data_IF_124929486599
#
_entry.id   IF_124929486599
#
_cell.length_a   1.000
_cell.length_b   1.000
_cell.length_c   1.000
_cell.angle_alpha   90.00
_cell.angle_beta   90.00
_cell.angle_gamma   90.00
#
_symmetry.space_group_name_H-M   'P 1'
#
loop_
_entity.id
_entity.type
_entity.pdbx_description
1 polymer ?
#
# COMPACT_ATOMS: atom_id res chain seq x y z
N UNK A 1 3.67 -39.59 -9.33
CA UNK A 1 3.19 -38.83 -7.60
C UNK A 1 3.77 -37.36 -8.30
N UNK A 2 2.51 -36.67 -8.19
CA UNK A 2 3.09 -35.03 -8.03
C UNK A 2 2.45 -34.71 -6.80
N UNK A 3 4.02 -34.14 -6.43
CA UNK A 3 3.39 -33.46 -4.93
C UNK A 3 3.36 -32.02 -5.77
N UNK A 4 1.74 -31.61 -5.61
CA UNK A 4 1.03 -30.28 -5.51
C UNK A 4 1.19 -29.93 -4.34
N UNK A 5 2.45 -29.03 -4.21
CA UNK A 5 2.50 -28.46 -2.94
C UNK A 5 1.69 -26.79 -3.86
N UNK A 6 0.27 -27.11 -3.30
CA UNK A 6 -0.77 -26.04 -2.95
C UNK A 6 0.12 -25.18 -1.68
N UNK A 7 1.09 -24.57 -1.84
CA UNK A 7 1.54 -23.32 -0.73
C UNK A 7 0.47 -22.33 -1.00
N UNK A 8 -0.53 -22.43 -0.28
CA UNK A 8 -1.04 -21.72 0.63
C UNK A 8 -0.66 -20.47 1.43
N UNK A 9 0.14 -19.69 0.65
CA UNK A 9 0.73 -18.43 0.74
C UNK A 9 -0.62 -17.32 1.32
N UNK A 10 -1.49 -17.58 2.38
CA UNK A 10 -1.71 -16.40 3.18
C UNK A 10 -1.36 -15.52 3.86
N UNK A 11 -0.33 -15.18 3.20
CA UNK A 11 0.92 -14.34 3.98
C UNK A 11 1.13 -12.90 3.44
N UNK A 12 1.33 -11.60 3.78
CA UNK A 12 1.59 -10.54 3.23
C UNK A 12 2.95 -10.79 2.25
N UNK A 13 3.33 -10.67 1.10
CA UNK A 13 4.59 -10.22 0.28
C UNK A 13 5.14 -9.54 0.00
N UNK A 14 6.06 -8.87 0.40
CA UNK A 14 6.73 -7.87 0.18
C UNK A 14 6.72 -7.50 -1.41
N UNK A 15 6.73 -6.47 -1.93
CA UNK A 15 5.72 -6.27 -3.61
C UNK A 15 7.23 -5.33 -4.03
N UNK A 16 7.17 -4.40 -3.69
CA UNK A 16 8.07 -3.31 -4.31
C UNK A 16 8.44 -2.78 -3.11
N UNK A 17 9.85 -2.05 -3.19
CA UNK A 17 10.34 -0.73 -2.37
C UNK A 17 11.57 0.24 -3.48
N UNK A 18 11.34 1.49 -2.79
CA UNK A 18 12.20 2.36 -3.41
C UNK A 18 11.77 4.02 -3.52
N UNK A 19 12.31 4.46 -3.92
CA UNK A 19 11.95 5.78 -4.36
C UNK A 19 11.22 6.03 -5.51
N UNK A 20 10.43 7.44 -5.29
CA UNK A 20 9.23 7.59 -6.38
C UNK A 20 9.61 9.23 -6.25
N UNK A 21 8.92 9.61 -7.55
CA UNK A 21 9.07 10.57 -7.85
C UNK A 21 7.33 11.13 -8.00
N UNK A 22 6.96 12.13 -7.56
CA UNK A 22 5.19 12.37 -7.23
C UNK A 22 5.28 13.79 -7.86
N UNK A 23 4.76 14.25 -9.25
CA UNK A 23 4.83 15.89 -9.13
C UNK A 23 3.74 16.73 -8.35
N UNK A 24 2.76 15.96 -7.87
CA UNK A 24 1.51 16.88 -7.03
C UNK A 24 1.82 16.33 -5.56
N UNK A 25 2.04 15.65 -5.61
CA UNK A 25 2.81 15.10 -3.71
C UNK A 25 4.28 14.75 -3.16
N UNK A 26 4.75 15.34 -3.69
CA UNK A 26 6.18 15.45 -3.84
C UNK A 26 6.94 14.32 -3.68
N UNK A 27 8.34 13.95 -3.95
CA UNK A 27 8.95 13.20 -3.76
C UNK A 27 9.49 12.22 -2.50
N UNK A 28 9.86 10.96 -2.22
CA UNK A 28 9.81 10.25 -1.41
C UNK A 28 10.34 8.61 -1.41
N UNK A 29 10.01 7.83 -0.90
CA UNK A 29 10.54 6.34 -0.48
C UNK A 29 9.20 6.34 -0.22
N UNK A 30 8.79 4.36 -0.68
CA UNK A 30 7.52 4.04 -0.88
C UNK A 30 8.30 2.74 -0.22
N UNK A 31 7.68 1.48 0.64
CA UNK A 31 7.58 0.26 0.68
C UNK A 31 6.20 -0.41 0.38
N UNK A 32 6.16 -1.52 -0.14
CA UNK A 32 4.73 -2.18 -0.77
C UNK A 32 4.88 -3.46 -0.26
N UNK A 33 3.79 -3.83 0.14
CA UNK A 33 3.55 -5.47 0.45
C UNK A 33 1.98 -5.70 -0.31
N UNK A 34 2.08 -7.12 -0.92
CA UNK A 34 0.77 -7.38 -1.57
C UNK A 34 0.30 -8.50 -0.73
N UNK A 35 -0.74 -9.14 -0.69
CA UNK A 35 -1.79 -10.50 -0.21
C UNK A 35 -2.69 -10.53 -0.94
N UNK A 36 -3.42 -11.85 -1.12
CA UNK A 36 -4.47 -12.35 -1.84
C UNK A 36 -5.75 -11.49 -2.01
N UNK A 37 -6.00 -10.78 -1.14
CA UNK A 37 -6.62 -10.12 -1.20
C UNK A 37 -6.87 -8.29 -1.46
N UNK A 38 -5.57 -7.87 -1.54
CA UNK A 38 -4.91 -6.27 -1.47
C UNK A 38 -3.75 -5.92 -1.44
N UNK A 39 -3.34 -4.98 -0.82
CA UNK A 39 -2.41 -4.56 -0.53
C UNK A 39 -1.97 -3.82 0.46
N UNK A 40 -0.44 -3.31 0.85
CA UNK A 40 -0.20 -2.39 2.16
C UNK A 40 0.69 -1.53 1.68
N UNK A 41 0.55 -0.12 1.63
CA UNK A 41 1.87 0.23 1.09
C UNK A 41 2.09 1.86 2.26
N UNK A 42 3.65 1.94 2.59
CA UNK A 42 3.70 2.69 3.78
C UNK A 42 5.02 3.66 2.84
N UNK A 43 4.91 4.89 2.55
CA UNK A 43 5.54 5.97 1.84
C UNK A 43 6.22 6.83 2.96
N UNK A 44 7.46 7.84 2.61
CA UNK A 44 7.66 8.71 3.62
C UNK A 44 8.06 9.68 2.92
N UNK A 45 7.46 10.63 2.82
CA UNK A 45 7.45 12.00 1.87
C UNK A 45 7.97 13.22 2.96
N UNK A 46 9.30 13.35 3.45
CA UNK A 46 10.00 14.34 4.14
C UNK A 46 9.82 15.98 3.89
N UNK A 47 9.18 16.01 2.34
CA UNK A 47 9.19 17.77 1.93
C UNK A 47 7.74 17.67 1.70
N UNK A 48 6.44 16.86 2.21
CA UNK A 48 5.10 17.08 2.22
C UNK A 48 4.34 16.56 3.24
N UNK A 49 4.28 17.05 4.44
CA UNK A 49 3.82 17.11 5.82
C UNK A 49 2.31 16.69 5.68
N UNK A 50 1.42 15.90 6.13
CA UNK A 50 0.14 15.73 6.12
C UNK A 50 -0.65 15.16 7.38
N UNK A 51 -1.76 15.46 7.68
CA UNK A 51 -2.38 14.94 8.78
C UNK A 51 -3.88 14.80 8.29
N UNK A 52 -3.94 13.70 7.49
CA UNK A 52 -5.23 13.34 7.03
C UNK A 52 -5.80 12.18 6.82
N UNK A 53 -6.67 12.02 6.77
CA UNK A 53 -7.76 10.34 6.87
C UNK A 53 -8.58 10.29 5.46
N UNK A 54 -8.44 9.76 4.29
CA UNK A 54 -8.31 9.58 3.28
C UNK A 54 -9.18 8.60 2.58
N UNK A 55 -10.37 8.51 2.16
CA UNK A 55 -11.14 7.73 1.44
C UNK A 55 -11.07 8.24 0.17
N UNK A 56 -11.00 7.25 -0.82
CA UNK A 56 -10.67 7.47 -2.28
C UNK A 56 -12.06 7.55 -2.73
N UNK A 57 -12.78 8.45 -3.49
CA UNK A 57 -14.21 8.69 -3.67
C UNK A 57 -14.27 7.31 -4.36
N UNK A 58 -13.28 7.27 -5.71
CA UNK A 58 -13.27 6.47 -6.42
C UNK A 58 -13.63 4.64 -6.46
N UNK A 59 -12.14 4.14 -5.04
CA UNK A 59 -12.14 3.00 -4.76
C UNK A 59 -12.89 3.07 -3.52
N UNK A 60 -14.06 2.70 -2.78
CA UNK A 60 -14.12 2.40 -1.36
C UNK A 60 -13.22 1.35 -0.76
N UNK A 61 -12.56 0.34 -1.25
CA UNK A 61 -11.50 -0.70 -0.96
C UNK A 61 -10.33 0.58 -0.79
N UNK A 62 -9.87 1.31 -0.65
CA UNK A 62 -8.71 2.37 -0.51
C UNK A 62 -8.39 3.31 0.80
N UNK A 63 -7.79 3.01 1.42
CA UNK A 63 -7.84 3.67 2.55
C UNK A 63 -6.78 4.36 2.87
N UNK A 64 -6.46 5.66 2.65
CA UNK A 64 -5.26 6.31 3.07
C UNK A 64 -5.05 7.19 4.19
N UNK A 65 -3.91 7.28 5.38
CA UNK A 65 -3.52 7.60 6.50
C UNK A 65 -2.76 8.60 5.92
N UNK A 66 -2.90 9.60 6.42
CA UNK A 66 -1.51 10.63 6.54
C UNK A 66 -0.77 11.27 7.70
N UNK A 67 0.05 10.88 8.12
CA UNK A 67 0.80 11.09 9.80
C UNK A 67 2.12 11.79 9.42
N UNK A 68 1.90 13.43 9.52
CA UNK A 68 2.93 14.23 9.11
C UNK A 68 3.78 14.03 7.48
N UNK A 69 5.26 13.43 7.75
CA UNK A 69 6.01 12.51 6.58
C UNK A 69 5.28 11.66 5.95
N UNK A 70 4.73 10.53 6.67
CA UNK A 70 4.17 9.22 6.58
C UNK A 70 2.91 9.11 5.93
N UNK A 71 2.98 8.59 4.61
CA UNK A 71 1.99 8.40 4.31
C UNK A 71 1.55 6.48 4.91
N UNK A 72 0.62 6.04 4.69
CA UNK A 72 -0.10 4.76 4.53
C UNK A 72 -1.52 4.53 3.41
N UNK A 73 -1.12 3.41 2.91
CA UNK A 73 -2.25 2.63 1.98
C UNK A 73 -2.54 1.68 2.20
N UNK A 74 -4.00 1.18 2.66
CA UNK A 74 -3.92 0.08 2.43
C UNK A 74 -5.72 -0.06 1.61
N UNK A 75 -5.40 -1.24 0.79
CA UNK A 75 -6.52 -1.94 0.12
C UNK A 75 -7.17 -3.14 0.41
N UNK A 76 -8.60 -3.51 0.95
CA UNK A 76 -8.76 -4.33 0.78
C UNK A 76 -10.18 -4.66 0.15
N UNK A 77 -9.74 -5.84 -1.22
CA UNK A 77 -11.05 -6.16 -2.06
C UNK A 77 -11.96 -7.06 -1.29
N UNK A 78 -12.48 -6.80 -0.03
CA UNK A 78 -13.27 -7.78 0.30
C UNK A 78 -14.43 -7.84 -0.36
N UNK A 79 -15.11 -8.49 -0.50
CA UNK A 79 -16.32 -9.67 -1.03
C UNK A 79 -17.18 -8.69 -2.33
N UNK A 80 -16.50 -10.18 -3.39
CA UNK A 80 -17.89 -10.50 -4.57
C UNK A 80 -18.82 -10.71 -4.05
#
# INVERSE_FOLDING_TARGET
MRLIVARNEVGMKLNKFGRFVDPYRGNGWFVSWTWVRGYFLVALRPMNWRLDYLRLPNNRWVRRLYVGPIEFEITDLGRS
#
